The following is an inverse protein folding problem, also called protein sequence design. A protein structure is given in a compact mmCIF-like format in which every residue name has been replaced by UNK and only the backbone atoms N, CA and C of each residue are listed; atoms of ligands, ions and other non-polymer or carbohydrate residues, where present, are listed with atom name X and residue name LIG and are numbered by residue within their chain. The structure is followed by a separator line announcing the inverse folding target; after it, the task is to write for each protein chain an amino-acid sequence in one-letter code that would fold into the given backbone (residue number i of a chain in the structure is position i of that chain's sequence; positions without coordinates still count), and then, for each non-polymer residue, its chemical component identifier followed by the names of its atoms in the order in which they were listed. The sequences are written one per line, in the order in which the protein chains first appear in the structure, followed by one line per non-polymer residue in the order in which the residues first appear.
data_IF_636215425958
#
_entry.id   IF_636215425958
#
_cell.length_a   1.000
_cell.length_b   1.000
_cell.length_c   1.000
_cell.angle_alpha   90.00
_cell.angle_beta   90.00
_cell.angle_gamma   90.00
#
_symmetry.space_group_name_H-M   'P 1'
#
loop_
_entity.id
_entity.type
_entity.pdbx_description
1 polymer ?
#
# COMPACT_ATOMS: atom_id res chain seq x y z
N UNK A 1 25.51 2.62 -49.80
CA UNK A 1 26.02 1.50 -48.81
C UNK A 1 26.30 2.88 -47.26
N UNK A 2 27.16 3.75 -47.35
CA UNK A 2 27.43 4.11 -46.21
C UNK A 2 26.93 5.31 -45.72
N UNK A 3 25.70 6.07 -46.30
CA UNK A 3 24.51 6.55 -46.15
C UNK A 3 23.70 5.69 -45.16
N UNK A 4 23.17 4.44 -45.77
CA UNK A 4 22.43 3.57 -45.24
C UNK A 4 22.78 3.35 -43.73
N UNK A 5 24.36 3.14 -43.56
CA UNK A 5 24.81 2.78 -42.44
C UNK A 5 24.37 3.81 -41.44
N UNK A 6 24.98 5.02 -41.83
CA UNK A 6 24.84 6.06 -40.80
C UNK A 6 23.00 6.34 -40.64
N UNK A 7 22.43 6.17 -41.68
CA UNK A 7 20.61 6.01 -41.12
C UNK A 7 20.32 5.23 -40.03
N UNK A 8 20.97 4.04 -40.12
CA UNK A 8 20.27 2.75 -39.50
C UNK A 8 21.43 3.52 -37.69
N UNK A 9 22.41 3.56 -37.65
CA UNK A 9 22.64 4.45 -36.71
C UNK A 9 22.21 5.61 -36.00
N UNK A 10 21.47 6.86 -36.72
CA UNK A 10 21.06 8.38 -36.56
C UNK A 10 19.49 7.26 -36.04
N UNK A 11 19.04 6.56 -36.50
CA UNK A 11 17.88 5.59 -35.73
C UNK A 11 17.63 5.15 -34.76
N UNK A 12 19.13 4.01 -34.88
CA UNK A 12 19.25 3.61 -33.68
C UNK A 12 19.52 4.27 -32.29
N UNK A 13 20.23 5.61 -32.53
CA UNK A 13 20.43 6.70 -31.57
C UNK A 13 18.76 7.09 -31.21
N UNK A 14 18.20 7.54 -31.81
CA UNK A 14 16.83 8.09 -31.58
C UNK A 14 16.40 7.13 -30.91
N UNK A 15 15.83 6.09 -31.15
CA UNK A 15 15.15 4.89 -30.56
C UNK A 15 16.08 4.78 -28.66
N UNK A 16 17.27 4.82 -29.23
CA UNK A 16 18.04 4.77 -27.61
C UNK A 16 17.83 6.02 -26.78
N UNK A 17 17.50 7.34 -27.03
CA UNK A 17 17.02 8.36 -26.00
C UNK A 17 15.64 8.29 -26.06
N UNK A 18 14.77 7.59 -27.27
CA UNK A 18 13.20 7.21 -26.69
C UNK A 18 12.84 6.17 -25.43
N UNK A 19 14.21 5.45 -25.49
CA UNK A 19 13.97 3.86 -24.18
C UNK A 19 14.38 4.69 -22.84
N UNK A 20 15.66 5.64 -23.14
CA UNK A 20 16.15 6.15 -21.38
C UNK A 20 15.29 7.32 -21.24
N UNK A 21 14.32 8.02 -22.52
CA UNK A 21 13.46 8.83 -21.69
C UNK A 21 12.28 8.08 -21.14
N UNK A 22 11.82 6.82 -21.69
CA UNK A 22 10.60 5.70 -20.97
C UNK A 22 11.09 5.16 -19.60
N UNK A 23 12.58 4.90 -19.95
CA UNK A 23 13.37 4.16 -18.90
C UNK A 23 12.76 5.26 -17.56
N UNK A 24 13.14 6.80 -17.70
CA UNK A 24 13.13 7.62 -16.58
C UNK A 24 11.77 7.59 -16.07
N UNK A 25 10.94 7.78 -16.91
CA UNK A 25 9.13 7.59 -17.05
C UNK A 25 8.84 6.58 -15.98
N UNK A 26 9.31 5.46 -16.20
CA UNK A 26 8.17 4.42 -15.34
C UNK A 26 9.57 4.19 -13.97
N UNK A 27 10.70 4.60 -13.98
CA UNK A 27 11.70 4.87 -12.51
C UNK A 27 10.61 6.00 -11.79
N UNK A 28 10.07 6.98 -12.13
CA UNK A 28 8.95 7.93 -12.01
C UNK A 28 7.69 7.19 -10.96
N UNK A 29 7.04 6.60 -12.52
CA UNK A 29 6.38 5.73 -11.69
C UNK A 29 6.12 4.82 -10.49
N UNK A 30 7.29 4.28 -10.74
CA UNK A 30 7.76 3.25 -9.45
C UNK A 30 7.65 4.18 -8.42
N UNK A 31 9.01 4.99 -7.89
CA UNK A 31 9.23 5.89 -6.90
C UNK A 31 7.45 6.66 -6.44
N UNK A 32 7.01 6.28 -6.65
CA UNK A 32 5.79 6.91 -6.78
C UNK A 32 4.79 5.97 -6.09
N UNK A 33 4.64 4.79 -6.67
CA UNK A 33 3.61 3.48 -6.05
C UNK A 33 4.24 3.02 -5.03
N UNK A 34 5.88 3.64 -5.07
CA UNK A 34 6.45 2.98 -3.53
C UNK A 34 5.75 3.99 -2.67
N UNK A 35 5.85 5.39 -2.61
CA UNK A 35 5.29 6.06 -1.51
C UNK A 35 3.85 5.45 -1.59
N UNK A 36 3.16 5.11 -2.55
CA UNK A 36 1.10 5.33 -2.13
C UNK A 36 1.35 3.73 -1.19
N UNK A 37 2.08 3.06 -1.52
CA UNK A 37 2.05 1.65 -0.69
C UNK A 37 2.58 1.83 0.65
N UNK A 38 3.94 2.26 0.99
CA UNK A 38 4.20 3.04 2.24
C UNK A 38 2.85 3.71 3.09
N UNK A 39 2.77 4.57 2.48
CA UNK A 39 1.34 5.49 3.09
C UNK A 39 0.65 4.36 3.21
N UNK A 40 -0.09 3.80 2.74
CA UNK A 40 -1.43 2.56 2.37
C UNK A 40 -0.82 1.54 3.70
N UNK A 41 0.26 0.89 3.98
CA UNK A 41 0.31 0.15 5.19
C UNK A 41 0.54 0.97 6.27
N UNK A 42 1.24 1.93 6.20
CA UNK A 42 0.75 3.25 8.02
C UNK A 42 -0.11 2.88 7.89
N UNK A 43 -1.14 3.95 6.88
CA UNK A 43 -2.68 3.96 7.23
C UNK A 43 -3.52 2.77 7.86
N UNK A 44 -2.94 1.25 7.09
CA UNK A 44 -3.49 0.00 7.34
C UNK A 44 -3.23 -0.54 8.83
N UNK A 45 -2.04 0.19 9.37
CA UNK A 45 -1.36 -0.25 10.14
C UNK A 45 -2.42 0.39 11.75
N UNK A 46 -2.60 2.02 11.34
CA UNK A 46 -3.21 2.82 12.53
C UNK A 46 -4.68 2.09 12.23
N UNK A 47 -5.48 1.57 11.11
CA UNK A 47 -6.75 1.24 11.48
C UNK A 47 -6.65 -0.08 11.78
N UNK A 48 -5.66 -0.73 12.02
CA UNK A 48 -5.37 -2.11 12.58
C UNK A 48 -5.38 -1.43 14.53
N UNK A 49 -4.56 -0.75 14.49
CA UNK A 49 -4.74 -0.67 16.08
C UNK A 49 -5.98 0.13 16.51
N UNK A 50 -6.78 0.87 15.61
CA UNK A 50 -7.84 1.30 16.39
C UNK A 50 -8.76 0.14 16.66
N UNK A 51 -9.02 -0.60 15.67
CA UNK A 51 -9.95 -1.76 15.73
C UNK A 51 -9.46 -2.47 16.53
N UNK A 52 -8.49 -3.04 16.86
CA UNK A 52 -8.08 -3.66 17.93
C UNK A 52 -8.00 -2.76 19.44
N UNK A 53 -8.09 -1.78 19.74
CA UNK A 53 -8.61 -1.07 20.66
C UNK A 53 -10.43 -1.05 20.76
N UNK A 54 -10.59 -0.93 19.58
CA UNK A 54 -12.22 -1.11 19.69
C UNK A 54 -12.55 -2.43 20.22
N UNK A 55 -12.30 -3.37 19.66
CA UNK A 55 -12.34 -5.10 20.05
C UNK A 55 -12.15 -4.85 21.64
N UNK A 56 -11.14 -4.24 22.39
CA UNK A 56 -10.67 -4.23 23.56
C UNK A 56 -11.66 -4.01 24.12
N UNK A 57 -12.34 -2.95 23.76
CA UNK A 57 -13.72 -1.98 24.86
C UNK A 57 -14.52 -2.55 24.53
N UNK A 58 -14.96 -3.57 23.33
CA UNK A 58 -16.08 -4.24 23.81
C UNK A 58 -16.14 -5.70 24.23
N UNK A 59 -14.86 -6.23 24.20
CA UNK A 59 -14.83 -7.18 25.05
C UNK A 59 -14.96 -6.83 26.70
N UNK A 60 -14.10 -6.00 27.28
CA UNK A 60 -14.43 -5.38 28.50
C UNK A 60 -15.65 -5.12 29.04
N UNK A 61 -16.71 -3.97 28.06
CA UNK A 61 -17.88 -4.53 28.15
C UNK A 61 -19.03 -5.55 28.10
N UNK A 62 -18.57 -6.56 27.46
CA UNK A 62 -19.49 -8.01 26.93
C UNK A 62 -19.09 -8.38 28.80
N UNK A 63 -17.95 -8.53 28.89
CA UNK A 63 -17.60 -8.83 30.45
C UNK A 63 -18.21 -8.48 31.46
N UNK A 64 -18.67 -7.24 31.19
CA UNK A 64 -19.11 -6.47 32.65
C UNK A 64 -20.41 -7.40 32.34
N UNK A 65 -20.97 -7.26 31.24
CA UNK A 65 -22.30 -7.62 30.65
C UNK A 65 -22.79 -9.00 31.15
N UNK A 66 -21.88 -9.72 31.47
CA UNK A 66 -21.79 -11.34 31.32
C UNK A 66 -21.72 -10.99 33.12
N UNK A 67 -21.35 -10.35 34.15
CA UNK A 67 -21.21 -10.64 35.34
C UNK A 67 -22.63 -9.68 36.01
N UNK A 68 -23.23 -9.04 35.16
CA UNK A 68 -24.31 -8.81 35.85
C UNK A 68 -25.74 -9.42 35.45
N UNK A 69 -25.15 -10.05 34.67
CA UNK A 69 -26.42 -11.39 34.31
C UNK A 69 -26.41 -12.09 35.22
N UNK A 70 -25.44 -12.99 35.33
CA UNK A 70 -24.94 -13.88 36.64
C UNK A 70 -25.79 -13.04 37.86
N UNK A 71 -25.15 -11.71 38.26
CA UNK A 71 -25.74 -11.35 39.72
C UNK A 71 -27.11 -11.06 39.66
N UNK A 72 -28.06 -10.96 38.59
CA UNK A 72 -29.19 -10.86 38.61
C UNK A 72 -29.63 -12.43 38.49
N UNK A 73 -29.50 -13.20 38.40
CA UNK A 73 -29.80 -14.79 38.18
C UNK A 73 -29.00 -15.46 38.87
N UNK A 74 -28.94 -15.23 40.40
CA UNK A 74 -28.49 -15.93 41.46
C UNK A 74 -28.88 -17.05 42.03
N UNK A 75 -30.05 -17.80 41.79
CA UNK A 75 -30.65 -18.27 42.14
C UNK A 75 -30.62 -19.69 41.55
N UNK A 76 -30.19 -20.44 40.73
CA UNK A 76 -29.76 -20.89 40.36
C UNK A 76 -29.02 -22.13 41.09
#
# INVERSE_FOLDING_TARGET
MESKIVEILLDMQKEMKDMKSEIKNMNTKIDKLEYKMTDGFETLELLTENNTNELNKVKIKVSKLEKRVLEFNPVN
#
